data_IF_212618624755
#
_entry.id   IF_212618624755
#
_cell.length_a   1.000
_cell.length_b   1.000
_cell.length_c   1.000
_cell.angle_alpha   90.00
_cell.angle_beta   90.00
_cell.angle_gamma   90.00
#
_symmetry.space_group_name_H-M   'P 1'
#
loop_
_entity.id
_entity.type
_entity.pdbx_description
1 polymer ?
#
# COMPACT_ATOMS: atom_id res chain seq x y z
N UNK A 1 48.18 -1.99 43.50
CA UNK A 1 47.59 -2.03 42.58
C UNK A 1 47.67 -0.30 41.63
N UNK A 2 48.66 -0.12 40.67
CA UNK A 2 48.95 1.18 40.42
C UNK A 2 47.78 1.03 38.86
N UNK A 3 46.79 1.48 39.16
CA UNK A 3 45.93 1.67 37.75
C UNK A 3 46.30 3.55 37.38
N UNK A 4 46.12 3.45 36.07
CA UNK A 4 45.82 5.06 36.29
C UNK A 4 44.95 5.87 36.63
N UNK A 5 44.89 7.09 37.38
CA UNK A 5 43.67 7.51 37.47
C UNK A 5 42.41 7.80 37.06
N UNK A 6 43.08 7.90 35.53
CA UNK A 6 41.42 8.07 34.26
C UNK A 6 40.94 6.22 34.63
N UNK A 7 41.34 5.13 34.59
CA UNK A 7 40.73 3.86 34.86
C UNK A 7 39.95 3.67 35.94
N UNK A 8 40.70 4.30 37.03
CA UNK A 8 40.12 4.09 38.56
C UNK A 8 38.75 5.10 38.87
N UNK A 9 38.99 6.38 37.45
CA UNK A 9 37.77 6.70 38.26
C UNK A 9 36.34 6.54 37.03
N UNK A 10 36.70 5.60 35.74
CA UNK A 10 35.49 4.87 35.18
C UNK A 10 35.29 3.77 35.68
N UNK A 11 35.99 2.74 36.28
CA UNK A 11 35.37 1.91 37.55
C UNK A 11 34.66 2.37 38.53
N UNK A 12 35.48 2.99 38.98
CA UNK A 12 34.20 4.47 40.10
C UNK A 12 32.94 4.47 39.30
N UNK A 13 32.84 4.87 38.43
CA UNK A 13 31.90 5.36 37.58
C UNK A 13 31.17 4.45 37.36
N UNK A 14 31.78 2.81 36.73
CA UNK A 14 30.91 1.91 36.84
C UNK A 14 30.52 1.14 37.53
N UNK A 15 31.26 1.53 38.80
CA UNK A 15 30.81 0.54 40.48
C UNK A 15 29.38 1.53 40.66
N UNK A 16 28.91 2.56 40.63
CA UNK A 16 28.25 3.58 40.96
C UNK A 16 27.00 4.13 40.08
N UNK A 17 27.24 3.19 38.77
CA UNK A 17 25.97 2.91 38.18
C UNK A 17 25.48 1.40 39.00
N UNK A 18 24.21 1.94 39.85
CA UNK A 18 23.41 0.93 40.79
C UNK A 18 22.73 -0.06 39.54
N UNK A 19 23.64 -1.02 39.68
CA UNK A 19 22.69 -2.51 38.66
C UNK A 19 21.28 -2.00 38.81
N UNK A 20 20.49 -1.33 37.50
CA UNK A 20 19.19 -1.44 37.71
C UNK A 20 18.35 -1.02 38.55
N UNK A 21 18.13 -0.01 39.17
CA UNK A 21 16.54 0.06 39.55
C UNK A 21 15.60 -0.91 38.63
N UNK A 22 15.40 -1.68 39.72
CA UNK A 22 14.29 -3.00 38.95
C UNK A 22 12.94 -1.83 38.90
N UNK A 23 12.77 -2.22 37.51
CA UNK A 23 11.57 -0.95 36.97
C UNK A 23 10.56 -1.32 38.30
N UNK A 24 9.77 -0.47 38.73
CA UNK A 24 9.15 -0.57 39.89
C UNK A 24 8.03 -1.52 39.36
N UNK A 25 7.91 -2.51 40.46
CA UNK A 25 6.60 -3.38 39.67
C UNK A 25 5.58 -2.74 39.48
N UNK A 26 5.41 -2.79 38.15
CA UNK A 26 3.65 -2.02 37.95
C UNK A 26 2.62 -2.11 38.72
N UNK A 27 2.11 -1.21 39.49
CA UNK A 27 1.33 -1.17 40.14
C UNK A 27 -0.09 -2.28 39.46
N UNK A 28 -0.96 -3.12 39.40
CA UNK A 28 -1.79 -2.79 38.33
C UNK A 28 -2.81 -1.67 38.51
N UNK A 29 -2.42 -1.20 36.91
CA UNK A 29 -3.24 0.23 36.63
C UNK A 29 -4.60 -0.05 37.39
N UNK A 30 -5.81 0.85 37.85
CA UNK A 30 -7.39 0.41 37.67
C UNK A 30 -7.69 0.25 36.01
N UNK A 31 -8.54 -0.74 35.97
CA UNK A 31 -9.05 -0.79 34.59
C UNK A 31 -9.16 0.67 33.88
N UNK A 32 -9.81 1.59 34.52
CA UNK A 32 -10.12 3.27 34.11
C UNK A 32 -9.44 3.57 34.02
N UNK A 33 -7.91 3.68 34.31
CA UNK A 33 -6.78 4.07 33.94
C UNK A 33 -6.01 4.11 32.30
N UNK A 34 -6.40 2.77 32.10
CA UNK A 34 -5.93 1.94 31.01
C UNK A 34 -6.46 2.43 29.39
N UNK A 35 -8.54 2.56 30.01
CA UNK A 35 -9.23 2.76 28.90
C UNK A 35 -8.55 4.11 28.43
N UNK A 36 -8.85 5.40 29.57
CA UNK A 36 -8.39 6.45 29.69
C UNK A 36 -6.73 6.64 28.97
N UNK A 37 -6.23 6.23 29.17
CA UNK A 37 -4.30 6.13 28.32
C UNK A 37 -4.55 5.80 27.11
N UNK A 38 -5.58 4.43 26.70
CA UNK A 38 -5.79 3.98 25.54
C UNK A 38 -6.71 5.30 25.00
N UNK A 39 -7.84 6.04 25.46
CA UNK A 39 -8.25 6.76 24.80
C UNK A 39 -7.23 8.24 24.26
N UNK A 40 -6.35 8.60 25.53
CA UNK A 40 -5.55 9.95 25.16
C UNK A 40 -4.71 9.38 23.91
N UNK A 41 -4.39 8.19 23.98
CA UNK A 41 -2.77 7.79 23.09
C UNK A 41 -3.53 7.91 21.54
N UNK A 42 -4.92 7.47 21.48
CA UNK A 42 -6.04 7.41 20.04
C UNK A 42 -6.14 8.37 19.46
N UNK A 43 -6.66 9.86 20.29
CA UNK A 43 -7.16 11.25 20.41
C UNK A 43 -5.41 11.94 19.77
N UNK A 44 -3.96 11.29 20.54
CA UNK A 44 -3.11 11.67 19.98
C UNK A 44 -2.50 10.91 18.98
N UNK A 45 -2.43 10.07 18.25
CA UNK A 45 -2.35 9.37 17.14
C UNK A 45 -3.01 9.70 16.14
N UNK A 46 -4.51 9.99 16.39
CA UNK A 46 -5.43 10.76 15.10
C UNK A 46 -4.81 12.38 15.09
N UNK A 47 -4.94 12.61 16.17
CA UNK A 47 -4.22 14.25 15.80
C UNK A 47 -2.78 14.41 14.99
N UNK A 48 -1.87 13.60 15.33
CA UNK A 48 -0.68 12.87 14.37
C UNK A 48 -0.51 13.30 12.89
N UNK A 49 -1.98 12.02 12.70
CA UNK A 49 -2.19 11.62 11.59
C UNK A 49 -2.49 12.91 10.72
N UNK A 50 -3.48 13.55 11.21
CA UNK A 50 -4.20 15.03 10.41
C UNK A 50 -3.15 15.97 10.21
N UNK A 51 -2.18 15.99 11.01
CA UNK A 51 -0.89 16.87 10.86
C UNK A 51 -0.26 16.40 9.86
N UNK A 52 -0.21 14.99 9.66
CA UNK A 52 0.95 14.75 8.74
C UNK A 52 0.21 14.51 7.28
N UNK A 53 -1.01 14.45 7.35
CA UNK A 53 -2.12 14.49 6.04
C UNK A 53 -1.94 16.41 5.74
N UNK A 54 -1.91 16.89 6.69
CA UNK A 54 -1.73 18.75 6.34
C UNK A 54 -0.30 18.81 6.15
N UNK A 55 0.66 18.29 6.88
CA UNK A 55 1.39 18.75 5.45
C UNK A 55 2.16 18.12 4.19
N UNK A 56 1.36 16.74 4.06
CA UNK A 56 0.83 16.50 2.41
C UNK A 56 0.62 17.45 1.77
N UNK A 57 -0.71 17.73 2.21
CA UNK A 57 -1.39 18.97 1.02
C UNK A 57 -0.35 20.13 1.02
N UNK A 58 -0.35 20.80 2.15
CA UNK A 58 0.98 21.56 2.05
C UNK A 58 2.02 21.68 0.77
N UNK A 59 2.59 19.89 1.05
CA UNK A 59 3.69 19.84 0.24
C UNK A 59 3.40 19.68 -1.27
N UNK A 60 1.99 19.33 -1.33
CA UNK A 60 1.63 18.66 -2.78
C UNK A 60 1.55 20.25 -3.45
N UNK A 61 0.81 21.22 -2.72
CA UNK A 61 0.72 22.97 -3.20
C UNK A 61 2.18 23.52 -3.36
N UNK A 62 2.89 23.42 -2.56
CA UNK A 62 4.50 23.87 -2.63
C UNK A 62 4.75 23.31 -3.61
N UNK A 63 4.77 21.96 -4.01
CA UNK A 63 4.98 20.95 -5.49
C UNK A 63 4.75 22.26 -6.48
N UNK A 64 3.35 22.35 -6.81
CA UNK A 64 2.55 23.36 -7.90
C UNK A 64 3.62 24.98 -7.71
N UNK A 65 4.11 25.26 -6.74
CA UNK A 65 4.65 26.57 -6.49
C UNK A 65 5.99 26.19 -7.26
N UNK A 66 6.90 25.38 -7.59
CA UNK A 66 8.07 25.35 -8.25
C UNK A 66 8.89 25.52 -7.21
N UNK A 67 8.65 25.84 -5.67
CA UNK A 67 9.80 25.90 -4.62
C UNK A 67 10.52 24.01 -4.01
N UNK A 68 10.32 23.37 -4.25
CA UNK A 68 10.37 21.97 -4.21
C UNK A 68 11.78 21.54 -5.34
N UNK A 69 12.79 20.80 -4.58
CA UNK A 69 13.46 20.11 -5.53
C UNK A 69 13.21 18.76 -6.08
N UNK A 70 12.23 18.78 -7.34
CA UNK A 70 11.62 17.58 -7.71
C UNK A 70 12.80 16.81 -8.67
N UNK A 71 12.98 15.59 -8.18
CA UNK A 71 14.17 15.11 -9.40
C UNK A 71 13.23 13.88 -9.69
N UNK A 72 13.41 14.56 -11.16
CA UNK A 72 12.43 13.72 -12.30
C UNK A 72 13.07 12.21 -12.63
N UNK A 73 14.48 11.26 -12.21
CA UNK A 73 14.98 10.52 -12.35
C UNK A 73 14.35 9.63 -11.25
N UNK A 74 14.46 10.45 -10.29
CA UNK A 74 14.05 9.38 -9.01
C UNK A 74 12.48 9.44 -8.81
N UNK A 75 11.50 10.20 -9.64
CA UNK A 75 10.51 9.83 -9.77
C UNK A 75 9.86 8.69 -10.91
N UNK A 76 11.05 8.63 -11.79
CA UNK A 76 10.59 7.41 -12.66
C UNK A 76 10.75 6.31 -12.21
N UNK A 77 12.33 6.21 -11.38
CA UNK A 77 12.55 4.77 -10.86
C UNK A 77 11.58 4.78 -9.58
N UNK A 78 10.86 5.32 -9.25
CA UNK A 78 9.81 5.05 -8.14
C UNK A 78 8.51 4.92 -8.91
N UNK A 79 7.97 4.94 -10.28
CA UNK A 79 7.02 4.67 -11.03
C UNK A 79 7.76 3.03 -11.33
N UNK A 80 8.81 2.94 -11.64
CA UNK A 80 9.28 1.89 -12.54
C UNK A 80 9.55 0.58 -11.03
N UNK A 81 9.55 1.08 -9.50
CA UNK A 81 9.12 0.10 -8.62
C UNK A 81 8.43 0.00 -8.39
N UNK A 82 7.34 0.88 -8.11
CA UNK A 82 5.56 1.05 -8.22
C UNK A 82 4.76 -0.04 -9.16
N UNK A 83 5.12 0.04 -10.46
CA UNK A 83 4.83 -0.58 -11.36
C UNK A 83 5.15 -1.47 -12.32
N UNK A 84 5.96 -1.55 -12.94
CA UNK A 84 6.77 -2.77 -13.32
C UNK A 84 7.05 -3.77 -12.22
N UNK A 85 7.55 -3.99 -11.29
CA UNK A 85 7.43 -4.85 -10.01
C UNK A 85 6.48 -5.27 -9.20
N UNK A 86 5.33 -4.46 -9.49
CA UNK A 86 4.40 -4.97 -9.37
C UNK A 86 3.16 -6.05 -10.10
N UNK A 87 3.34 -5.70 -11.48
CA UNK A 87 2.66 -6.05 -12.68
C UNK A 87 2.86 -7.75 -11.90
N UNK A 88 3.44 -8.52 -12.22
CA UNK A 88 3.93 -10.06 -11.84
C UNK A 88 2.70 -10.78 -10.86
N UNK A 89 2.91 -9.78 -9.53
CA UNK A 89 1.71 -10.23 -8.32
C UNK A 89 0.51 -9.83 -8.85
N UNK A 90 -0.11 -8.69 -9.76
CA UNK A 90 -1.20 -8.03 -9.82
C UNK A 90 -1.71 -8.81 -11.29
N UNK A 91 -0.75 -9.29 -11.81
CA UNK A 91 -1.28 -10.37 -12.91
C UNK A 91 -1.39 -11.83 -12.53
N UNK A 92 -1.18 -11.95 -12.01
CA UNK A 92 -1.35 -13.51 -11.03
C UNK A 92 -2.25 -13.43 -10.34
N UNK A 93 -2.52 -12.62 -9.34
CA UNK A 93 -4.00 -12.43 -8.35
C UNK A 93 -5.16 -12.13 -9.45
N UNK A 94 -4.95 -10.96 -10.22
CA UNK A 94 -6.30 -11.19 -10.60
C UNK A 94 -6.71 -11.77 -11.62
N UNK A 95 -5.88 -12.82 -12.64
CA UNK A 95 -6.41 -13.60 -13.47
C UNK A 95 -6.63 -14.54 -12.37
N UNK A 96 -6.51 -15.16 -10.92
CA UNK A 96 -7.01 -16.58 -10.18
C UNK A 96 -7.74 -15.98 -9.83
N UNK A 97 -8.38 -14.24 -9.99
CA UNK A 97 -9.54 -13.94 -9.76
C UNK A 97 -10.58 -14.23 -10.64
N UNK A 98 -10.27 -13.90 -11.20
CA UNK A 98 -11.07 -13.67 -12.80
C UNK A 98 -11.50 -15.15 -12.98
N UNK A 99 -10.84 -16.14 -13.10
CA UNK A 99 -10.98 -17.73 -13.23
C UNK A 99 -12.18 -17.96 -11.90
N UNK A 100 -11.80 -17.18 -11.15
CA UNK A 100 -12.67 -18.39 -9.41
C UNK A 100 -13.85 -17.40 -9.77
N UNK A 101 -14.39 -16.17 -10.20
CA UNK A 101 -15.40 -15.97 -10.33
C UNK A 101 -16.31 -16.29 -11.73
N UNK A 102 -15.64 -17.09 -12.64
CA UNK A 102 -15.93 -17.23 -14.09
C UNK A 102 -16.59 -18.65 -13.51
N UNK A 103 -15.49 -19.47 -13.12
CA UNK A 103 -16.19 -20.42 -12.61
C UNK A 103 -17.12 -20.71 -11.46
N UNK A 104 -17.15 -20.13 -10.36
CA UNK A 104 -18.30 -19.83 -9.18
C UNK A 104 -19.60 -19.22 -10.32
N UNK A 105 -19.55 -18.29 -11.15
CA UNK A 105 -20.54 -18.12 -11.90
C UNK A 105 -20.96 -18.85 -12.60
N UNK A 106 -20.05 -19.78 -13.45
CA UNK A 106 -20.54 -20.79 -14.21
C UNK A 106 -21.40 -22.00 -13.56
N UNK A 107 -21.13 -22.19 -12.32
CA UNK A 107 -22.01 -23.17 -11.89
C UNK A 107 -23.28 -22.56 -10.93
N UNK A 108 -23.07 -21.56 -10.80
CA UNK A 108 -24.64 -20.93 -10.79
C UNK A 108 -25.55 -21.01 -12.06
N UNK A 109 -25.30 -20.33 -13.37
CA UNK A 109 -25.96 -20.29 -13.99
C UNK A 109 -26.35 -21.53 -15.34
N UNK A 110 -25.47 -22.39 -15.13
CA UNK A 110 -26.16 -23.65 -15.39
C UNK A 110 -27.18 -24.11 -15.33
N UNK A 111 -27.34 -24.01 -14.10
CA UNK A 111 -28.98 -23.98 -13.44
C UNK A 111 -29.79 -23.55 -14.30
N UNK A 112 -29.51 -22.54 -14.33
CA UNK A 112 -30.90 -21.95 -15.37
C UNK A 112 -30.14 -21.60 -16.88
N UNK A 113 -29.69 -22.65 -17.55
CA UNK A 113 -28.95 -22.44 -18.93
C UNK A 113 -28.45 -21.28 -19.70
N UNK A 114 -28.26 -20.19 -18.62
CA UNK A 114 -27.71 -19.13 -19.00
C UNK A 114 -26.47 -18.29 -18.90
N UNK A 115 -25.49 -19.12 -19.03
CA UNK A 115 -24.03 -19.65 -19.11
C UNK A 115 -23.29 -18.78 -19.82
N UNK A 116 -24.17 -17.87 -20.70
CA UNK A 116 -23.44 -16.75 -21.65
C UNK A 116 -23.21 -15.50 -20.66
N UNK A 117 -24.00 -15.47 -20.08
CA UNK A 117 -23.90 -14.02 -19.03
C UNK A 117 -23.04 -13.94 -17.95
N UNK A 118 -22.41 -15.25 -18.26
CA UNK A 118 -20.92 -15.29 -17.00
C UNK A 118 -19.35 -14.27 -17.71
N UNK A 119 -19.86 -13.48 -18.98
CA UNK A 119 -18.80 -12.66 -19.85
C UNK A 119 -19.37 -11.54 -18.74
N UNK A 120 -20.76 -11.15 -18.78
CA UNK A 120 -21.43 -9.90 -18.36
C UNK A 120 -20.49 -9.21 -16.60
N UNK A 121 -21.13 -10.90 -16.23
CA UNK A 121 -20.81 -10.65 -14.67
C UNK A 121 -19.38 -10.50 -14.48
N UNK A 122 -18.42 -11.49 -14.82
CA UNK A 122 -16.96 -11.26 -14.75
C UNK A 122 -16.59 -9.83 -15.33
N UNK A 123 -16.84 -9.37 -16.17
CA UNK A 123 -16.46 -8.15 -16.78
C UNK A 123 -16.83 -6.90 -15.63
N UNK A 124 -17.92 -7.01 -15.29
CA UNK A 124 -18.55 -5.77 -14.80
C UNK A 124 -18.23 -6.00 -13.16
N UNK A 125 -17.80 -7.21 -13.36
CA UNK A 125 -17.69 -7.52 -11.32
C UNK A 125 -16.02 -7.20 -11.18
N UNK A 126 -15.23 -7.72 -12.04
CA UNK A 126 -13.81 -6.71 -12.28
C UNK A 126 -13.70 -5.48 -12.39
N UNK A 127 -14.27 -4.83 -13.20
CA UNK A 127 -14.04 -3.20 -13.83
C UNK A 127 -14.64 -2.20 -12.15
N UNK A 128 -16.01 -2.99 -12.14
CA UNK A 128 -16.38 -2.14 -11.17
C UNK A 128 -16.14 -2.30 -9.71
N UNK A 129 -15.41 -3.00 -8.59
CA UNK A 129 -15.36 -3.37 -7.76
C UNK A 129 -13.99 -4.42 -7.88
N UNK A 130 -13.57 -5.25 -8.53
CA UNK A 130 -12.58 -6.62 -7.97
C UNK A 130 -11.21 -6.33 -8.44
N UNK A 131 -11.32 -5.58 -9.55
CA UNK A 131 -9.82 -5.06 -9.85
C UNK A 131 -9.24 -3.76 -8.81
N UNK A 132 -10.20 -2.33 -9.10
CA UNK A 132 -9.67 -1.86 -7.89
C UNK A 132 -9.32 -2.28 -6.57
N UNK A 133 -10.34 -2.79 -5.85
CA UNK A 133 -9.82 -3.59 -4.46
C UNK A 133 -9.01 -4.85 -4.01
N UNK A 134 -8.54 -5.38 -5.32
CA UNK A 134 -7.29 -6.35 -5.34
C UNK A 134 -5.92 -5.37 -5.78
N UNK A 135 -6.08 -4.34 -6.55
CA UNK A 135 -4.68 -3.95 -6.70
C UNK A 135 -4.28 -2.79 -5.49
N UNK A 136 -5.80 -2.18 -4.86
CA UNK A 136 -5.73 -1.71 -3.40
C UNK A 136 -4.74 -2.31 -2.60
N UNK A 137 -5.49 -3.87 -2.08
CA UNK A 137 -4.94 -4.36 -1.31
C UNK A 137 -3.10 -4.82 -1.49
N UNK A 138 -3.06 -5.22 -2.47
CA UNK A 138 -1.93 -5.32 -3.04
C UNK A 138 -0.50 -4.19 -3.36
N UNK A 139 -1.04 -2.93 -3.47
CA UNK A 139 -0.19 -2.14 -3.32
C UNK A 139 0.11 -1.69 -1.72
N UNK A 140 -0.74 -1.47 -1.36
CA UNK A 140 -0.93 -1.30 0.18
C UNK A 140 -0.29 -2.06 1.02
N UNK A 141 -0.20 -3.91 0.56
CA UNK A 141 0.91 -4.34 1.73
C UNK A 141 2.35 -4.56 1.23
N UNK A 142 1.72 -4.70 -0.19
CA UNK A 142 3.51 -4.72 -0.58
C UNK A 142 4.56 -3.65 -0.98
N UNK A 143 3.35 -2.37 -1.76
CA UNK A 143 4.66 -1.49 -2.02
C UNK A 143 4.28 -0.37 -0.94
N UNK A 144 3.16 -0.23 -0.05
CA UNK A 144 3.29 0.29 1.25
C UNK A 144 4.65 -0.11 2.19
N UNK A 145 4.46 -1.68 2.69
CA UNK A 145 4.99 -2.01 3.53
C UNK A 145 6.87 -1.41 3.06
N UNK A 146 7.21 -1.95 2.02
CA UNK A 146 8.07 -1.69 0.97
C UNK A 146 8.79 0.02 1.34
N UNK A 147 8.01 0.90 1.00
CA UNK A 147 8.44 2.47 1.17
C UNK A 147 8.31 2.63 3.04
N UNK A 148 7.63 2.05 3.91
CA UNK A 148 7.40 2.01 5.00
C UNK A 148 8.79 1.46 5.56
N UNK A 149 9.56 -0.06 5.13
CA UNK A 149 10.65 -0.53 5.63
C UNK A 149 11.73 0.74 5.21
N UNK A 150 11.55 1.17 3.66
CA UNK A 150 12.57 2.16 3.23
C UNK A 150 13.10 3.30 4.31
N UNK A 151 11.63 3.96 4.35
CA UNK A 151 11.89 4.89 5.49
C UNK A 151 12.50 4.56 6.79
N UNK A 152 11.89 3.72 7.36
CA UNK A 152 12.54 2.94 8.81
C UNK A 152 13.70 3.02 8.68
N UNK A 153 14.77 2.24 7.53
CA UNK A 153 16.00 2.15 7.44
C UNK A 153 16.75 3.42 7.41
N UNK A 154 16.24 4.51 6.71
CA UNK A 154 16.73 5.67 6.83
C UNK A 154 16.41 6.30 7.71
N UNK A 155 15.45 6.39 8.82
CA UNK A 155 15.42 6.61 9.90
C UNK A 155 16.44 6.06 10.62
N UNK A 156 17.13 4.41 10.83
CA UNK A 156 17.59 3.84 11.83
C UNK A 156 19.18 4.77 11.43
N UNK A 157 19.58 4.71 10.64
CA UNK A 157 21.04 5.48 9.93
C UNK A 157 20.95 7.00 9.81
N UNK A 158 20.35 7.47 10.64
CA UNK A 158 19.79 9.25 10.58
C UNK A 158 20.17 9.71 9.53
N UNK A 159 19.98 9.59 8.60
CA UNK A 159 20.01 9.91 7.26
C UNK A 159 18.64 10.94 6.86
N UNK A 160 17.39 11.08 7.67
CA UNK A 160 16.63 11.74 7.73
C UNK A 160 16.66 13.17 8.44
N UNK A 161 17.57 12.88 9.89
CA UNK A 161 18.04 13.85 10.20
C UNK A 161 19.19 14.47 9.82
N UNK A 162 20.08 13.85 8.84
CA UNK A 162 21.22 14.70 7.67
C UNK A 162 20.59 15.66 6.83
N UNK A 163 19.19 15.26 6.30
CA UNK A 163 17.98 16.04 5.56
C UNK A 163 17.62 17.06 6.64
N UNK A 164 17.20 17.14 7.33
CA UNK A 164 16.77 18.36 8.19
C UNK A 164 17.83 19.47 8.45
N UNK A 165 19.31 18.56 8.64
CA UNK A 165 20.38 19.49 8.71
C UNK A 165 20.75 20.58 8.17
N UNK A 166 20.63 20.02 6.69
CA UNK A 166 20.44 20.88 5.70
C UNK A 166 19.85 21.47 5.21
N UNK A 167 18.71 21.51 5.47
CA UNK A 167 17.82 22.49 5.70
C UNK A 167 16.20 21.83 4.97
N UNK A 168 16.35 20.80 4.66
CA UNK A 168 15.61 19.90 3.72
C UNK A 168 14.44 19.74 4.62
N UNK A 169 13.13 19.48 3.54
CA UNK A 169 11.88 19.14 4.26
C UNK A 169 11.79 17.98 4.14
N UNK A 170 11.81 16.73 4.97
CA UNK A 170 11.77 15.16 4.13
C UNK A 170 10.39 14.66 3.87
N UNK A 171 9.43 15.76 4.51
CA UNK A 171 8.28 15.07 3.82
C UNK A 171 8.10 15.57 2.26
N UNK A 172 8.57 16.50 2.13
CA UNK A 172 8.16 17.00 0.90
C UNK A 172 9.66 16.69 -0.49
N UNK A 173 10.99 15.84 0.06
CA UNK A 173 11.53 15.11 -0.58
C UNK A 173 11.25 13.94 -0.87
N UNK A 174 11.05 12.94 0.35
CA UNK A 174 10.92 11.75 0.43
C UNK A 174 9.09 11.28 0.33
N UNK A 175 8.41 11.80 0.73
CA UNK A 175 7.16 11.10 0.89
C UNK A 175 6.55 11.75 -0.56
N UNK A 176 6.95 13.01 -0.90
CA UNK A 176 5.75 13.56 -2.24
C UNK A 176 6.05 12.64 -3.13
N UNK A 177 7.39 12.84 -3.80
CA UNK A 177 7.49 11.61 -5.15
C UNK A 177 6.84 10.11 -4.61
N UNK A 178 6.83 10.06 -3.98
CA UNK A 178 6.16 8.32 -3.63
C UNK A 178 4.72 8.29 -3.65
N UNK A 179 4.08 9.34 -2.85
CA UNK A 179 2.32 9.37 -3.37
C UNK A 179 2.01 9.65 -4.31
N UNK A 180 2.75 10.69 -5.56
CA UNK A 180 2.67 10.68 -6.72
C UNK A 180 2.87 9.52 -7.67
N UNK A 181 3.99 9.01 -7.76
CA UNK A 181 4.19 7.67 -8.44
C UNK A 181 2.99 6.90 -7.60
N UNK A 182 2.42 6.56 -6.48
CA UNK A 182 1.20 6.07 -6.32
C UNK A 182 0.14 6.60 -7.09
N UNK A 183 -0.44 7.62 -6.91
CA UNK A 183 -1.34 8.24 -7.33
C UNK A 183 -1.65 8.03 -9.14
N UNK A 184 -0.57 7.71 -9.94
CA UNK A 184 -0.32 8.11 -10.83
C UNK A 184 -0.42 5.99 -11.61
N UNK A 185 0.42 5.57 -10.63
CA UNK A 185 0.35 3.27 -10.91
C UNK A 185 -0.62 3.09 -10.42
N UNK A 186 -1.54 3.49 -9.60
CA UNK A 186 -2.61 3.12 -9.03
C UNK A 186 -3.78 2.44 -10.06
N UNK A 187 -4.17 3.67 -11.04
CA UNK A 187 -5.47 3.41 -11.84
C UNK A 187 -4.67 2.72 -13.22
N UNK A 188 -3.29 2.64 -13.48
CA UNK A 188 -2.89 2.02 -14.34
C UNK A 188 -2.74 0.48 -14.26
N UNK A 189 -2.37 0.07 -13.08
CA UNK A 189 -2.27 -1.23 -12.41
C UNK A 189 -4.10 -1.57 -12.34
N UNK A 190 -5.21 -1.04 -12.67
CA UNK A 190 -6.22 -1.45 -12.14
C UNK A 190 -6.65 -1.88 -13.32
N UNK A 191 -6.59 -1.09 -14.12
CA UNK A 191 -7.07 -1.26 -15.70
C UNK A 191 -5.99 -2.52 -16.17
N UNK A 192 -5.01 -2.64 -15.90
CA UNK A 192 -4.05 -3.90 -16.04
C UNK A 192 -5.16 -5.05 -15.46
N UNK A 193 -5.12 -4.62 -14.24
CA UNK A 193 -5.78 -5.96 -13.57
C UNK A 193 -7.10 -6.02 -14.32
N UNK A 194 -7.68 -4.89 -14.98
CA UNK A 194 -9.17 -5.60 -15.25
C UNK A 194 -9.34 -6.32 -16.04
N UNK A 195 -8.00 -6.32 -17.22
CA UNK A 195 -8.02 -7.03 -18.24
C UNK A 195 -7.25 -8.49 -18.13
N UNK A 196 -6.44 -8.55 -17.09
CA UNK A 196 -6.03 -9.78 -16.42
C UNK A 196 -7.15 -10.63 -15.95
N UNK A 197 -7.99 -9.96 -14.87
CA UNK A 197 -9.06 -10.42 -14.67
C UNK A 197 -10.28 -11.47 -15.81
N UNK A 198 -10.26 -10.42 -16.70
CA UNK A 198 -11.19 -10.59 -17.92
C UNK A 198 -10.84 -12.04 -18.86
N UNK A 199 -9.33 -11.73 -19.19
CA UNK A 199 -8.81 -13.04 -19.32
C UNK A 199 -8.99 -14.28 -18.50
N UNK A 200 -8.76 -14.41 -17.26
CA UNK A 200 -8.89 -15.46 -16.63
C UNK A 200 -10.15 -15.83 -16.48
N UNK A 201 -11.19 -14.80 -16.82
CA UNK A 201 -12.67 -15.66 -16.66
C UNK A 201 -12.97 -16.34 -18.51
N UNK A 202 -12.17 -15.57 -19.56
CA UNK A 202 -12.48 -15.91 -20.89
C UNK A 202 -11.60 -17.45 -20.88
N UNK A 203 -10.46 -17.85 -20.38
CA UNK A 203 -9.90 -19.24 -20.01
C UNK A 203 -10.98 -19.94 -19.82
N UNK A 204 -11.45 -19.48 -18.18
CA UNK A 204 -12.83 -20.87 -18.27
C UNK A 204 -13.71 -21.28 -19.15
N UNK A 205 -14.27 -19.90 -19.53
CA UNK A 205 -15.65 -19.85 -20.39
C UNK A 205 -15.30 -20.54 -21.42
N UNK A 206 -14.39 -20.29 -22.21
CA UNK A 206 -13.60 -21.33 -23.52
C UNK A 206 -13.40 -22.45 -23.61
N UNK A 207 -12.58 -23.06 -22.00
CA UNK A 207 -11.82 -24.16 -21.80
C UNK A 207 -12.91 -25.48 -20.97
N UNK A 208 -14.06 -24.83 -20.00
CA UNK A 208 -14.81 -25.49 -19.64
C UNK A 208 -16.23 -25.37 -20.17
N UNK A 209 -16.88 -24.61 -20.44
CA UNK A 209 -18.12 -23.81 -21.02
C UNK A 209 -18.49 -24.10 -22.33
N UNK A 210 -17.29 -24.84 -23.18
CA UNK A 210 -17.18 -24.66 -24.54
C UNK A 210 -18.08 -23.51 -25.08
N UNK A 211 -17.93 -22.15 -24.72
CA UNK A 211 -18.59 -21.21 -25.26
C UNK A 211 -17.84 -20.67 -26.29
N UNK A 212 -18.44 -19.38 -27.53
CA UNK A 212 -17.29 -19.09 -28.47
C UNK A 212 -16.67 -17.95 -27.89
N UNK A 213 -15.34 -18.05 -28.49
CA UNK A 213 -14.55 -16.82 -27.90
C UNK A 213 -15.42 -15.48 -28.64
N UNK A 214 -15.36 -15.31 -29.82
CA UNK A 214 -15.99 -14.34 -30.55
C UNK A 214 -17.43 -13.86 -29.65
N UNK A 215 -18.01 -15.09 -29.00
CA UNK A 215 -19.36 -14.16 -28.46
C UNK A 215 -18.97 -14.22 -27.04
N UNK A 216 -17.85 -14.89 -26.39
CA UNK A 216 -17.53 -14.03 -24.97
C UNK A 216 -17.07 -12.58 -24.82
N UNK A 217 -16.22 -12.26 -26.22
CA UNK A 217 -15.62 -11.01 -26.20
C UNK A 217 -16.91 -9.90 -26.47
N UNK A 218 -17.84 -10.56 -27.22
CA UNK A 218 -18.85 -9.49 -27.54
C UNK A 218 -19.63 -8.81 -26.47
N UNK A 219 -19.99 -10.34 -25.43
CA UNK A 219 -20.71 -10.20 -24.64
C UNK A 219 -19.94 -9.22 -23.37
N UNK A 220 -18.77 -9.05 -23.50
CA UNK A 220 -17.65 -8.26 -22.62
C UNK A 220 -17.76 -6.89 -22.64
N UNK A 221 -17.93 -6.64 -24.15
CA UNK A 221 -17.69 -5.58 -24.45
C UNK A 221 -18.86 -4.62 -24.50
N UNK A 222 -20.05 -5.24 -24.84
CA UNK A 222 -20.94 -4.57 -24.27
C UNK A 222 -21.70 -4.66 -22.89
N UNK A 223 -21.16 -4.99 -22.38
CA UNK A 223 -21.43 -5.33 -20.97
C UNK A 223 -20.46 -4.07 -19.94
N UNK A 224 -18.87 -4.01 -20.45
CA UNK A 224 -18.15 -3.02 -19.90
C UNK A 224 -18.17 -1.58 -21.00
N UNK A 225 -19.22 -0.89 -20.02
CA UNK A 225 -18.68 0.57 -20.67
C UNK A 225 -18.51 1.25 -19.59
N UNK A 226 -17.81 2.59 -20.43
CA UNK A 226 -16.68 3.48 -19.87
C UNK A 226 -16.98 4.35 -18.76
N UNK A 227 -18.53 4.05 -18.47
CA UNK A 227 -19.15 4.45 -17.18
C UNK A 227 -18.56 3.47 -16.18
N UNK A 228 -18.59 2.30 -16.38
CA UNK A 228 -18.58 1.34 -15.33
C UNK A 228 -16.93 1.32 -14.90
N UNK A 229 -15.74 2.05 -15.43
CA UNK A 229 -14.45 2.12 -15.67
C UNK A 229 -14.13 3.94 -14.36
N UNK A 230 -15.16 4.62 -14.65
CA UNK A 230 -14.99 5.52 -13.51
C UNK A 230 -15.96 5.81 -12.52
N UNK A 231 -16.17 4.22 -12.10
CA UNK A 231 -16.90 4.17 -10.81
C UNK A 231 -16.10 3.20 -9.96
N UNK A 232 -15.24 2.30 -10.55
CA UNK A 232 -14.77 1.03 -9.84
C UNK A 232 -12.98 2.36 -9.91
#
# INVERSE_FOLDING_TARGET
NNLPEGVEKLVALSLKIKEGEAKPKAIPEPFLARVTDGFFNLKRGVLILFNFLGEIVCGIRSLFTGKVYFSWGEFMLLIQRCGANALGLVSLISLLVGIILAFVGAMQLKLFGAQIYIADIVGIAMVRVMGAVMTGIIMSGRTGASFAAELGIMQANEEIDALKTLGINPIEFLVIPRLLALIVMMPLLTLYANLMGIFGGFIISVSMLNLNPVEYLIHTQSAVKISNLWVG
#
